data_IF_013121297106
#
_entry.id   IF_013121297106
#
_cell.length_a   1.000
_cell.length_b   1.000
_cell.length_c   1.000
_cell.angle_alpha   90.00
_cell.angle_beta   90.00
_cell.angle_gamma   90.00
#
_symmetry.space_group_name_H-M   'P 1'
#
loop_
_entity.id
_entity.type
_entity.pdbx_description
1 polymer ?
#
# COMPACT_ATOMS: atom_id res chain seq x y z
N UNK A 1 -6.84 -19.10 45.37
CA UNK A 1 -5.85 -18.01 44.74
C UNK A 1 -6.03 -16.99 44.46
N UNK A 2 -6.57 -16.05 44.89
CA UNK A 2 -7.11 -14.87 44.92
C UNK A 2 -6.35 -13.98 44.03
N UNK A 3 -7.05 -13.48 42.47
CA UNK A 3 -6.16 -12.52 41.84
C UNK A 3 -6.56 -11.16 41.92
N UNK A 4 -5.75 -10.58 42.62
CA UNK A 4 -5.32 -9.35 42.90
C UNK A 4 -5.80 -8.33 41.41
N UNK A 5 -6.41 -6.94 41.80
CA UNK A 5 -7.14 -6.32 40.52
C UNK A 5 -5.61 -5.87 39.92
N UNK A 6 -4.70 -5.52 40.74
CA UNK A 6 -3.70 -5.47 39.27
C UNK A 6 -3.42 -6.29 38.65
N UNK A 7 -3.52 -7.56 38.66
CA UNK A 7 -3.52 -8.83 37.70
C UNK A 7 -4.24 -8.83 36.47
N UNK A 8 -5.83 -8.35 36.97
CA UNK A 8 -6.81 -7.64 35.71
C UNK A 8 -6.78 -6.64 35.23
N UNK A 9 -5.64 -5.67 35.91
CA UNK A 9 -5.77 -4.04 34.99
C UNK A 9 -4.16 -4.77 33.75
N UNK A 10 -3.03 -5.67 34.19
CA UNK A 10 -2.05 -5.95 33.44
C UNK A 10 -2.55 -6.79 32.49
N UNK A 11 -3.83 -7.64 32.53
CA UNK A 11 -4.58 -8.03 31.67
C UNK A 11 -5.06 -7.87 30.55
N UNK A 12 -5.57 -6.81 31.17
CA UNK A 12 -6.50 -5.53 30.37
C UNK A 12 -5.53 -4.77 29.70
N UNK A 13 -4.36 -4.26 29.36
CA UNK A 13 -3.47 -3.32 28.95
C UNK A 13 -3.06 -4.62 27.89
N UNK A 14 -3.07 -5.98 28.09
CA UNK A 14 -2.12 -6.68 27.03
C UNK A 14 -3.21 -7.15 26.07
N UNK A 15 -4.37 -7.09 26.56
CA UNK A 15 -5.20 -7.75 25.63
C UNK A 15 -5.85 -6.48 24.50
N UNK A 16 -5.78 -5.21 25.13
CA UNK A 16 -6.60 -4.00 24.30
C UNK A 16 -5.65 -4.02 22.75
N UNK A 17 -4.37 -3.75 22.69
CA UNK A 17 -3.64 -3.96 21.12
C UNK A 17 -4.55 -4.81 20.43
N UNK A 18 -4.88 -5.78 20.70
CA UNK A 18 -5.53 -7.29 19.99
C UNK A 18 -6.61 -7.04 19.65
N UNK A 19 -7.52 -6.29 20.14
CA UNK A 19 -8.97 -5.66 19.76
C UNK A 19 -8.95 -4.61 18.93
N UNK A 20 -8.06 -3.52 18.46
CA UNK A 20 -7.66 -2.63 17.66
C UNK A 20 -7.08 -3.11 16.65
N UNK A 21 -6.18 -3.77 16.20
CA UNK A 21 -6.40 -4.57 14.97
C UNK A 21 -7.28 -4.86 13.82
N UNK A 22 -8.55 -5.07 14.00
CA UNK A 22 -9.35 -5.86 13.02
C UNK A 22 -9.71 -4.17 12.42
N UNK A 23 -9.25 -2.86 12.79
CA UNK A 23 -10.07 -1.44 11.79
C UNK A 23 -9.47 -0.96 10.93
N UNK A 24 -7.95 -1.77 10.39
CA UNK A 24 -7.76 -1.12 9.50
C UNK A 24 -7.65 -2.41 7.96
N UNK A 25 -8.28 -3.07 7.98
CA UNK A 25 -8.63 -4.01 6.66
C UNK A 25 -9.41 -2.96 5.66
N UNK A 26 -10.05 -1.81 5.37
CA UNK A 26 -10.92 -1.27 4.70
C UNK A 26 -10.65 -0.31 3.85
N UNK A 27 -9.31 0.78 4.88
CA UNK A 27 -8.78 1.84 3.88
C UNK A 27 -7.78 1.28 2.65
N UNK A 28 -8.33 1.73 1.54
CA UNK A 28 -7.76 1.70 0.59
C UNK A 28 -6.67 2.72 0.83
N UNK A 29 -4.67 2.44 1.14
CA UNK A 29 -3.99 3.71 1.11
C UNK A 29 -3.94 3.87 -0.02
N UNK A 30 -4.74 4.59 -0.80
CA UNK A 30 -4.68 5.12 -2.01
C UNK A 30 -3.54 6.40 -1.91
N UNK A 31 -2.10 6.06 -1.81
CA UNK A 31 -1.10 6.98 -1.80
C UNK A 31 -1.69 8.07 -2.19
N UNK A 32 -1.83 9.40 -2.27
CA UNK A 32 -1.65 10.39 -2.57
C UNK A 32 -0.55 10.97 -3.32
N UNK A 33 -0.45 9.95 -4.51
CA UNK A 33 0.81 9.95 -5.40
C UNK A 33 0.83 11.30 -6.33
N UNK A 34 -0.24 12.49 -6.12
CA UNK A 34 0.17 13.72 -6.88
C UNK A 34 1.36 14.75 -6.18
N UNK A 35 1.29 14.71 -4.78
CA UNK A 35 1.71 15.26 -3.85
C UNK A 35 3.52 14.55 -4.29
N UNK A 36 3.70 13.31 -4.11
CA UNK A 36 4.87 13.01 -4.52
C UNK A 36 5.40 13.03 -5.84
N UNK A 37 4.56 12.85 -6.74
CA UNK A 37 5.01 12.99 -8.26
C UNK A 37 5.14 14.77 -8.68
N UNK A 38 4.74 16.07 -7.79
CA UNK A 38 5.09 17.00 -7.74
C UNK A 38 6.28 17.29 -6.80
N UNK A 39 6.93 16.77 -5.84
CA UNK A 39 8.28 16.78 -5.40
C UNK A 39 8.95 16.12 -6.15
N UNK A 40 8.84 15.30 -6.64
CA UNK A 40 10.14 14.27 -7.60
C UNK A 40 10.35 15.85 -9.03
N UNK A 41 9.16 16.05 -9.49
CA UNK A 41 8.99 16.55 -10.75
C UNK A 41 10.23 18.46 -10.24
N UNK A 42 9.71 18.70 -9.15
CA UNK A 42 10.18 20.18 -8.38
C UNK A 42 11.85 19.81 -8.17
N UNK A 43 11.86 18.98 -7.44
CA UNK A 43 13.15 18.38 -7.04
C UNK A 43 14.30 17.89 -8.05
N UNK A 44 13.93 17.89 -9.49
CA UNK A 44 14.70 17.91 -10.58
C UNK A 44 14.48 18.80 -11.63
N UNK A 45 14.60 20.25 -11.41
CA UNK A 45 14.43 21.57 -11.33
C UNK A 45 13.51 21.63 -12.56
N UNK A 46 12.28 21.19 -12.28
CA UNK A 46 11.33 21.59 -13.54
C UNK A 46 10.12 22.76 -12.76
N UNK A 47 10.50 23.64 -13.38
CA UNK A 47 9.12 24.70 -12.78
C UNK A 47 8.04 24.25 -13.17
N UNK A 48 6.65 24.72 -11.89
CA UNK A 48 5.59 24.03 -12.07
C UNK A 48 5.05 24.91 -12.92
N UNK A 49 3.80 24.38 -13.93
CA UNK A 49 3.66 24.94 -14.98
C UNK A 49 4.22 25.05 -16.27
N UNK A 50 5.29 24.93 -16.38
CA UNK A 50 6.13 24.80 -17.21
C UNK A 50 5.50 23.51 -18.54
N UNK A 51 5.76 23.38 -19.49
CA UNK A 51 5.86 22.14 -20.26
C UNK A 51 6.67 21.27 -20.03
N UNK A 52 7.77 21.10 -19.82
CA UNK A 52 8.15 19.88 -19.14
C UNK A 52 7.92 19.37 -17.58
N UNK A 53 6.88 20.48 -16.89
CA UNK A 53 6.32 19.62 -15.62
C UNK A 53 5.42 18.94 -15.70
N UNK A 54 4.70 19.90 -17.12
CA UNK A 54 3.52 18.33 -17.56
C UNK A 54 4.12 16.91 -18.00
N UNK A 55 4.99 17.41 -18.69
CA UNK A 55 5.76 15.80 -19.15
C UNK A 55 6.14 14.94 -18.45
N UNK A 56 6.67 15.60 -17.10
CA UNK A 56 7.43 14.83 -15.93
C UNK A 56 6.09 14.61 -15.48
N UNK A 57 5.33 15.18 -15.25
CA UNK A 57 3.69 14.29 -14.35
C UNK A 57 3.34 13.03 -15.16
N UNK A 58 3.08 13.67 -16.39
CA UNK A 58 2.82 12.21 -17.46
C UNK A 58 3.61 11.20 -17.29
N UNK A 59 4.78 11.44 -17.33
CA UNK A 59 5.90 10.17 -17.61
C UNK A 59 5.59 9.75 -16.30
N UNK A 60 5.50 10.26 -14.94
CA UNK A 60 5.59 9.47 -13.75
C UNK A 60 4.49 8.68 -13.87
N UNK A 61 2.91 9.67 -14.02
CA UNK A 61 1.89 8.92 -14.40
C UNK A 61 1.94 7.56 -15.35
N UNK A 62 2.45 7.21 -16.19
CA UNK A 62 3.01 6.37 -17.39
C UNK A 62 3.82 5.66 -16.64
N UNK A 63 4.35 5.65 -16.02
CA UNK A 63 5.74 4.67 -15.43
C UNK A 63 4.73 3.72 -14.04
N UNK A 64 4.15 4.20 -13.27
CA UNK A 64 2.93 3.68 -12.36
C UNK A 64 1.85 2.82 -13.03
N UNK A 65 1.61 3.56 -14.28
CA UNK A 65 0.53 2.25 -15.13
C UNK A 65 1.46 1.27 -15.17
N UNK A 66 3.01 1.63 -16.09
CA UNK A 66 3.10 0.50 -16.81
C UNK A 66 3.60 -0.70 -15.17
N UNK A 67 3.50 -0.34 -13.89
CA UNK A 67 4.15 -0.85 -12.87
C UNK A 67 2.89 -1.94 -12.79
N UNK A 68 1.65 -1.11 -12.32
CA UNK A 68 0.64 -1.80 -12.07
C UNK A 68 0.07 -3.02 -12.74
N UNK A 69 0.54 -2.53 -14.88
CA UNK A 69 -0.04 -4.12 -15.32
C UNK A 69 0.61 -4.76 -15.24
N UNK A 70 2.25 -4.66 -14.82
CA UNK A 70 3.20 -6.32 -14.54
C UNK A 70 2.79 -6.61 -13.56
N UNK A 71 2.18 -5.64 -12.18
CA UNK A 71 1.18 -6.58 -11.54
C UNK A 71 0.69 -7.29 -11.84
N UNK A 72 -0.84 -6.61 -12.25
CA UNK A 72 -1.48 -7.48 -12.84
C UNK A 72 -1.65 -8.67 -13.53
N UNK A 73 -0.35 -8.31 -14.74
CA UNK A 73 0.23 -9.67 -15.67
C UNK A 73 0.42 -10.87 -14.59
N UNK A 74 1.01 -10.59 -13.26
CA UNK A 74 1.94 -11.70 -12.94
C UNK A 74 0.86 -12.53 -11.39
N UNK A 75 -0.27 -11.66 -11.37
CA UNK A 75 -1.26 -12.15 -10.77
C UNK A 75 -2.18 -12.99 -11.58
N UNK A 76 -2.24 -12.72 -12.93
CA UNK A 76 -2.92 -13.40 -13.80
C UNK A 76 -2.30 -14.64 -13.95
N UNK A 77 -1.15 -14.34 -14.58
CA UNK A 77 -0.25 -15.77 -14.93
C UNK A 77 0.19 -17.12 -13.46
N UNK A 78 -0.04 -16.52 -12.25
CA UNK A 78 -0.11 -17.05 -11.27
C UNK A 78 -1.48 -18.04 -11.19
N UNK A 79 -2.43 -17.37 -11.55
CA UNK A 79 -3.54 -18.11 -11.27
C UNK A 79 -4.10 -19.07 -12.47
N UNK A 80 -3.15 -18.69 -13.51
CA UNK A 80 -3.31 -19.70 -14.84
C UNK A 80 -2.21 -20.90 -14.21
N UNK A 81 -1.34 -20.58 -13.41
CA UNK A 81 -0.19 -21.70 -13.11
C UNK A 81 -1.12 -22.86 -12.35
N UNK A 82 -2.08 -21.96 -11.25
CA UNK A 82 -2.27 -22.53 -9.99
C UNK A 82 -3.37 -23.37 -10.63
N UNK A 83 -3.93 -23.13 -11.73
CA UNK A 83 -5.10 -23.51 -12.29
C UNK A 83 -4.83 -25.04 -12.92
N UNK A 84 -4.21 -24.99 -13.68
CA UNK A 84 -3.30 -25.89 -14.51
C UNK A 84 -2.15 -26.87 -13.47
N UNK A 85 -1.96 -26.70 -12.35
CA UNK A 85 -1.34 -27.34 -11.69
C UNK A 85 -1.84 -27.33 -9.98
N UNK A 86 -3.00 -27.98 -9.87
CA UNK A 86 -3.90 -27.56 -8.78
C UNK A 86 -3.33 -29.05 -7.50
N UNK A 87 -2.42 -29.58 -7.73
CA UNK A 87 -1.76 -30.36 -6.75
C UNK A 87 -0.55 -30.04 -6.28
N UNK A 88 0.00 -29.16 -6.61
CA UNK A 88 1.20 -28.12 -6.58
C UNK A 88 0.75 -26.77 -5.65
N UNK A 89 1.57 -26.74 -4.21
CA UNK A 89 1.43 -26.00 -3.25
C UNK A 89 1.95 -24.01 -4.24
#
# INVERSE_FOLDING_TARGET
MQSGPARHFIALLLAAPLLTGCLERGQPTMADTSADDDAFCRSNNVAAGSNDYVNCRKNRDVQRGNANARTDRAQRNLAEHMLNNPTRP
#
